data_IF_862399591890
#
_entry.id   IF_862399591890
#
_cell.length_a   1.000
_cell.length_b   1.000
_cell.length_c   1.000
_cell.angle_alpha   90.00
_cell.angle_beta   90.00
_cell.angle_gamma   90.00
#
_symmetry.space_group_name_H-M   'P 1'
#
loop_
_entity.id
_entity.type
_entity.pdbx_description
1 polymer ?
#
# COMPACT_ATOMS: atom_id res chain seq x y z
N UNK A 1 41.08 -30.66 -6.03
CA UNK A 1 42.00 -29.88 -5.74
C UNK A 1 41.35 -29.87 -7.72
N UNK A 2 41.34 -30.27 -8.42
CA UNK A 2 40.95 -30.39 -9.99
C UNK A 2 39.70 -30.29 -10.19
N UNK A 3 38.70 -29.81 -9.53
CA UNK A 3 37.11 -28.92 -9.36
C UNK A 3 36.76 -27.56 -9.13
N UNK A 4 38.18 -27.49 -8.10
CA UNK A 4 38.52 -25.71 -7.91
C UNK A 4 38.66 -24.80 -8.98
N UNK A 5 40.13 -25.57 -9.78
CA UNK A 5 40.68 -25.31 -10.58
C UNK A 5 39.99 -25.04 -12.08
N UNK A 6 39.11 -26.03 -11.94
CA UNK A 6 37.96 -25.65 -13.30
C UNK A 6 36.91 -24.34 -13.35
N UNK A 7 36.94 -24.40 -11.83
CA UNK A 7 35.68 -22.93 -11.44
C UNK A 7 36.84 -21.81 -11.71
N UNK A 8 37.76 -21.59 -11.44
CA UNK A 8 38.57 -20.58 -11.70
C UNK A 8 38.71 -19.86 -12.65
N UNK A 9 38.64 -21.31 -13.89
CA UNK A 9 39.03 -20.59 -15.87
C UNK A 9 38.07 -20.62 -16.46
N UNK A 10 36.77 -21.11 -15.91
CA UNK A 10 35.72 -20.69 -16.61
C UNK A 10 35.11 -19.29 -16.12
N UNK A 11 35.35 -18.74 -14.71
CA UNK A 11 34.89 -17.38 -14.36
C UNK A 11 36.02 -16.48 -15.25
N UNK A 12 36.98 -16.31 -15.47
CA UNK A 12 37.46 -15.32 -16.29
C UNK A 12 37.68 -15.22 -18.18
N UNK A 13 37.65 -16.18 -18.37
CA UNK A 13 36.76 -16.39 -19.80
C UNK A 13 35.25 -16.11 -20.52
N UNK A 14 34.42 -15.53 -19.17
CA UNK A 14 33.18 -15.23 -19.32
C UNK A 14 33.18 -13.32 -19.06
N UNK A 15 34.25 -12.86 -18.32
CA UNK A 15 34.54 -11.52 -18.20
C UNK A 15 35.02 -10.86 -19.65
N UNK A 16 35.40 -11.38 -20.19
CA UNK A 16 36.43 -10.32 -22.00
C UNK A 16 35.53 -10.89 -23.05
N UNK A 17 34.22 -11.46 -22.97
CA UNK A 17 33.64 -11.76 -24.13
C UNK A 17 32.46 -10.27 -23.54
N UNK A 18 32.42 -9.58 -22.98
CA UNK A 18 31.28 -8.99 -22.58
C UNK A 18 31.53 -7.17 -22.86
N UNK A 19 32.76 -7.31 -22.98
CA UNK A 19 33.31 -5.74 -22.75
C UNK A 19 33.18 -5.27 -24.62
N UNK A 20 32.30 -5.44 -25.13
CA UNK A 20 32.50 -5.20 -26.49
C UNK A 20 30.79 -4.91 -27.20
N UNK A 21 30.27 -4.19 -26.59
CA UNK A 21 29.07 -3.24 -27.20
C UNK A 21 28.54 -2.13 -26.45
N UNK A 22 29.47 -0.87 -26.47
CA UNK A 22 28.87 0.22 -25.64
C UNK A 22 29.29 1.44 -26.60
N UNK A 23 28.41 1.47 -27.98
CA UNK A 23 28.63 2.71 -28.69
C UNK A 23 27.21 2.80 -29.50
N UNK A 24 26.64 3.94 -29.24
CA UNK A 24 25.88 4.73 -29.72
C UNK A 24 24.39 4.06 -30.31
N UNK A 25 23.50 5.44 -29.63
CA UNK A 25 22.11 5.09 -30.18
C UNK A 25 21.28 6.45 -29.53
N UNK A 26 21.71 7.43 -30.09
CA UNK A 26 20.81 8.57 -29.46
C UNK A 26 19.57 7.92 -30.56
N UNK A 27 18.28 8.34 -29.86
CA UNK A 27 17.29 8.10 -30.66
C UNK A 27 16.05 9.25 -29.81
N UNK A 28 15.88 10.34 -30.49
CA UNK A 28 14.91 11.31 -30.55
C UNK A 28 14.15 10.82 -30.78
N UNK A 29 12.46 10.68 -30.24
CA UNK A 29 11.14 10.15 -30.84
C UNK A 29 9.88 10.14 -30.14
N UNK A 30 9.46 11.02 -29.72
CA UNK A 30 8.03 11.25 -30.24
C UNK A 30 6.84 10.95 -29.23
N UNK A 31 6.20 11.64 -29.08
CA UNK A 31 4.76 11.80 -28.05
C UNK A 31 3.92 10.87 -28.77
N UNK A 32 3.54 10.43 -28.04
CA UNK A 32 2.07 10.02 -27.74
C UNK A 32 0.77 10.44 -26.40
N UNK A 33 0.03 11.61 -26.67
CA UNK A 33 -0.95 12.24 -25.74
C UNK A 33 -2.33 10.73 -25.73
N UNK A 34 -2.55 10.54 -24.36
CA UNK A 34 -3.68 9.96 -24.50
C UNK A 34 -4.65 10.59 -23.27
N UNK A 35 -5.96 11.49 -23.60
CA UNK A 35 -6.60 11.94 -22.89
C UNK A 35 -7.75 10.66 -22.87
N UNK A 36 -8.41 10.29 -21.89
CA UNK A 36 -9.59 9.94 -21.85
C UNK A 36 -10.79 11.16 -21.22
N UNK A 37 -11.60 11.00 -21.97
CA UNK A 37 -12.76 12.16 -22.00
C UNK A 37 -13.45 10.84 -22.00
N UNK A 38 -14.72 10.37 -20.80
CA UNK A 38 -16.16 10.40 -20.87
C UNK A 38 -16.98 10.45 -19.73
N UNK A 39 -17.97 11.16 -19.64
CA UNK A 39 -18.81 11.83 -18.36
C UNK A 39 -19.63 10.48 -18.84
N UNK A 40 -20.62 10.20 -17.43
CA UNK A 40 -21.84 9.69 -17.48
C UNK A 40 -22.96 9.92 -16.04
N UNK A 41 -23.53 11.45 -15.93
CA UNK A 41 -23.99 11.74 -15.09
C UNK A 41 -25.79 10.97 -14.81
N UNK A 42 -25.50 10.85 -13.69
CA UNK A 42 -26.40 9.50 -13.47
C UNK A 42 -27.99 10.69 -13.01
N UNK A 43 -29.18 10.48 -14.01
CA UNK A 43 -30.24 11.13 -13.61
C UNK A 43 -30.72 9.96 -12.75
N UNK A 44 -31.02 11.30 -11.36
CA UNK A 44 -32.18 11.14 -10.74
C UNK A 44 -33.37 11.05 -10.66
N UNK A 45 -34.27 10.32 -11.21
CA UNK A 45 -35.67 10.62 -11.12
C UNK A 45 -36.23 10.23 -10.31
N UNK A 46 -36.28 11.55 -9.37
CA UNK A 46 -37.75 11.41 -8.15
C UNK A 46 -39.10 11.97 -9.07
N UNK A 47 -40.11 10.73 -8.69
CA UNK A 47 -41.51 10.77 -9.16
C UNK A 47 -42.13 11.33 -7.98
N UNK A 48 -42.70 12.54 -8.52
CA UNK A 48 -43.46 13.56 -7.10
C UNK A 48 -45.15 12.45 -6.97
N UNK A 49 -44.94 12.69 -5.50
CA UNK A 49 -46.34 12.59 -4.77
C UNK A 49 -47.42 13.69 -5.05
N UNK A 50 -48.31 13.45 -5.48
CA UNK A 50 -49.65 14.22 -5.98
C UNK A 50 -51.04 13.84 -5.66
N UNK A 51 -51.18 13.78 -4.59
CA UNK A 51 -52.56 13.00 -3.59
C UNK A 51 -53.51 13.51 -4.80
N UNK A 52 -54.96 12.70 -4.91
CA UNK A 52 -56.28 13.30 -5.41
C UNK A 52 -57.00 12.35 -4.83
N UNK A 53 -57.54 12.65 -3.73
CA UNK A 53 -58.55 12.74 -2.65
C UNK A 53 -60.38 12.55 -3.99
N UNK A 54 -60.70 11.29 -3.94
CA UNK A 54 -62.29 11.29 -4.22
C UNK A 54 -63.21 10.09 -3.95
N UNK A 55 -63.91 10.00 -3.01
CA UNK A 55 -64.80 8.98 -2.49
C UNK A 55 -65.75 8.65 -3.39
N UNK A 56 -66.52 7.66 -3.66
CA UNK A 56 -68.02 7.04 -3.86
C UNK A 56 -67.69 5.57 -4.88
N UNK A 57 -68.76 4.65 -3.91
CA UNK A 57 -69.28 3.36 -5.31
C UNK A 57 -68.20 2.13 -4.53
N UNK A 58 -69.41 2.05 -3.36
CA UNK A 58 -70.25 0.71 -3.54
C UNK A 58 -69.76 -0.57 -3.63
N UNK A 59 -69.66 -1.08 -2.55
CA UNK A 59 -70.03 -2.58 -2.49
C UNK A 59 -69.70 -3.69 -3.51
N UNK A 60 -68.50 -3.85 -3.42
CA UNK A 60 -68.64 -5.75 -4.61
C UNK A 60 -67.42 -6.43 -3.99
N UNK A 61 -67.66 -7.26 -3.37
CA UNK A 61 -66.61 -8.30 -3.18
C UNK A 61 -66.61 -9.03 -4.21
N UNK A 62 -65.30 -9.07 -5.16
CA UNK A 62 -65.24 -10.20 -6.07
C UNK A 62 -65.46 -11.42 -5.70
N UNK A 63 -66.47 -11.95 -6.21
CA UNK A 63 -66.62 -13.64 -6.06
C UNK A 63 -65.78 -14.12 -7.40
N UNK A 64 -65.28 -15.50 -6.88
CA UNK A 64 -64.32 -16.86 -7.08
C UNK A 64 -62.67 -15.99 -8.48
N UNK A 65 -62.06 -16.42 -7.75
CA UNK A 65 -60.85 -16.91 -8.46
C UNK A 65 -60.98 -17.36 -9.80
N UNK A 66 -61.08 -16.79 -10.62
CA UNK A 66 -60.75 -17.26 -12.01
C UNK A 66 -60.13 -18.45 -12.44
N UNK A 67 -59.94 -19.54 -12.96
CA UNK A 67 -58.55 -20.49 -12.85
C UNK A 67 -58.03 -20.54 -13.86
N UNK A 68 -58.46 -19.20 -14.55
CA UNK A 68 -57.33 -18.27 -15.36
C UNK A 68 -56.49 -17.45 -14.55
N UNK A 69 -56.77 -16.71 -13.67
CA UNK A 69 -55.78 -15.85 -12.66
C UNK A 69 -54.42 -16.58 -12.03
N UNK A 70 -54.94 -18.03 -11.66
CA UNK A 70 -53.90 -18.88 -11.12
C UNK A 70 -53.33 -18.82 -12.20
N UNK A 71 -53.70 -20.07 -13.43
CA UNK A 71 -52.58 -19.65 -14.55
C UNK A 71 -51.77 -18.96 -14.73
N UNK A 72 -52.14 -17.49 -14.72
CA UNK A 72 -51.31 -16.15 -15.25
C UNK A 72 -50.58 -16.39 -14.15
N UNK A 73 -50.95 -16.23 -12.56
CA UNK A 73 -50.00 -16.22 -11.71
C UNK A 73 -48.96 -17.80 -12.00
N UNK A 74 -49.12 -18.53 -11.93
CA UNK A 74 -48.48 -19.75 -12.31
C UNK A 74 -46.98 -19.25 -13.45
N UNK A 75 -47.69 -19.03 -14.29
CA UNK A 75 -46.85 -18.53 -15.28
C UNK A 75 -45.52 -17.54 -14.78
N UNK A 76 -46.40 -16.68 -14.57
CA UNK A 76 -45.40 -15.74 -13.63
C UNK A 76 -44.30 -16.00 -12.97
N UNK A 77 -44.91 -16.84 -11.84
CA UNK A 77 -43.95 -17.32 -10.48
C UNK A 77 -42.84 -18.41 -11.31
N UNK A 78 -43.32 -19.31 -12.30
CA UNK A 78 -42.25 -19.91 -13.96
C UNK A 78 -40.95 -18.82 -13.93
N UNK A 79 -41.85 -18.08 -14.65
CA UNK A 79 -40.51 -16.88 -15.36
C UNK A 79 -39.35 -16.53 -14.62
N UNK A 80 -40.25 -15.81 -13.22
CA UNK A 80 -39.48 -15.39 -11.82
C UNK A 80 -38.05 -16.67 -11.70
N UNK A 81 -39.07 -17.60 -11.76
CA UNK A 81 -38.10 -19.16 -11.32
C UNK A 81 -36.95 -19.43 -12.01
N UNK A 82 -36.81 -19.25 -13.56
CA UNK A 82 -35.96 -19.23 -14.73
C UNK A 82 -34.99 -17.78 -14.51
N UNK A 83 -35.61 -16.70 -14.07
CA UNK A 83 -34.86 -16.12 -14.54
C UNK A 83 -33.79 -15.83 -12.83
N UNK A 84 -34.65 -15.97 -12.01
CA UNK A 84 -33.78 -16.10 -10.76
C UNK A 84 -32.72 -17.02 -10.98
N UNK A 85 -32.70 -18.26 -11.42
CA UNK A 85 -31.86 -19.35 -11.97
C UNK A 85 -30.82 -18.93 -12.80
N UNK A 86 -30.86 -18.34 -13.71
CA UNK A 86 -30.08 -17.68 -13.96
C UNK A 86 -29.08 -16.16 -13.24
N UNK A 87 -29.96 -15.72 -13.18
CA UNK A 87 -29.06 -15.14 -11.82
C UNK A 87 -28.14 -15.49 -11.14
N UNK A 88 -28.42 -16.72 -10.67
CA UNK A 88 -28.04 -17.46 -9.58
C UNK A 88 -26.34 -18.11 -10.14
N UNK A 89 -26.80 -18.82 -11.57
CA UNK A 89 -25.48 -19.37 -12.15
C UNK A 89 -24.39 -18.19 -12.18
N UNK A 90 -24.85 -17.33 -13.05
CA UNK A 90 -24.09 -15.56 -13.45
C UNK A 90 -23.28 -15.28 -12.39
N UNK A 91 -24.07 -15.09 -10.94
CA UNK A 91 -23.28 -15.19 -9.46
C UNK A 91 -22.68 -16.25 -9.27
N UNK A 92 -22.95 -17.60 -9.57
CA UNK A 92 -21.65 -18.46 -9.34
C UNK A 92 -20.87 -18.91 -10.06
N UNK A 93 -20.57 -17.95 -11.28
CA UNK A 93 -19.93 -17.69 -12.09
C UNK A 93 -19.04 -16.93 -12.13
N UNK A 94 -19.14 -15.59 -11.58
CA UNK A 94 -18.82 -14.80 -10.71
C UNK A 94 -17.78 -14.64 -10.03
N UNK A 95 -18.51 -15.42 -8.83
CA UNK A 95 -17.69 -15.40 -7.90
C UNK A 95 -16.68 -17.12 -8.00
N UNK A 96 -16.69 -18.06 -8.81
CA UNK A 96 -16.10 -18.22 -9.44
C UNK A 96 -14.66 -18.02 -10.55
N UNK A 97 -15.02 -16.95 -10.61
CA UNK A 97 -13.66 -15.83 -11.42
C UNK A 97 -13.33 -14.97 -10.28
N UNK A 98 -13.91 -14.60 -9.42
CA UNK A 98 -13.12 -13.57 -8.41
C UNK A 98 -12.43 -14.63 -6.98
N UNK A 99 -12.55 -15.99 -7.00
CA UNK A 99 -12.11 -17.05 -6.26
C UNK A 99 -10.78 -17.18 -7.01
N UNK A 100 -11.03 -17.89 -8.77
CA UNK A 100 -9.47 -17.75 -9.20
C UNK A 100 -8.92 -16.39 -9.39
N UNK A 101 -9.05 -15.65 -9.25
CA UNK A 101 -8.32 -14.03 -9.44
C UNK A 101 -7.93 -13.72 -7.83
N UNK A 102 -8.42 -14.27 -6.89
CA UNK A 102 -7.54 -13.84 -5.50
C UNK A 102 -5.75 -14.98 -5.65
N UNK A 103 -5.14 -13.95 -5.54
CA UNK A 103 -3.81 -14.04 -5.91
C UNK A 103 -3.18 -15.74 -5.03
N UNK A 104 -2.78 -16.62 -5.38
CA UNK A 104 -2.62 -18.19 -5.04
C UNK A 104 -1.51 -17.79 -3.77
N UNK A 105 -2.13 -17.81 -2.79
CA UNK A 105 -1.35 -17.80 -1.27
C UNK A 105 -0.38 -19.09 -1.15
N UNK A 106 0.89 -18.75 -0.88
CA UNK A 106 1.53 -17.84 -0.44
C UNK A 106 2.14 -17.27 -1.73
N UNK A 107 1.86 -15.73 -1.20
CA UNK A 107 2.32 -14.76 -3.11
C UNK A 107 4.11 -14.20 -2.26
N UNK A 108 4.65 -13.52 -3.06
CA UNK A 108 5.70 -12.70 -2.67
C UNK A 108 6.14 -11.94 -3.54
N UNK A 109 6.02 -11.10 -3.97
CA UNK A 109 6.62 -9.63 -4.97
C UNK A 109 8.15 -8.99 -4.19
N UNK A 110 8.40 -8.87 -5.27
CA UNK A 110 10.43 -8.66 -4.84
C UNK A 110 10.05 -7.18 -5.10
N UNK A 111 10.73 -6.20 -4.64
CA UNK A 111 10.59 -4.93 -5.09
C UNK A 111 12.51 -4.02 -4.93
N UNK A 112 12.91 -3.12 -5.85
CA UNK A 112 13.90 -2.86 -5.56
C UNK A 112 13.92 -1.30 -6.18
N UNK A 113 14.52 -0.45 -4.94
CA UNK A 113 14.84 1.56 -5.34
C UNK A 113 16.35 1.56 -4.80
N UNK A 114 16.53 2.64 -5.78
CA UNK A 114 18.00 3.21 -5.46
C UNK A 114 17.93 4.81 -5.73
N UNK A 115 19.07 5.43 -4.69
CA UNK A 115 18.65 6.99 -5.44
C UNK A 115 19.95 7.45 -5.12
N UNK A 116 20.71 7.81 -6.10
CA UNK A 116 22.03 8.47 -6.18
C UNK A 116 22.26 10.04 -6.20
N UNK A 117 22.42 10.75 -5.14
CA UNK A 117 22.65 12.12 -4.82
C UNK A 117 23.96 12.74 -4.90
N UNK A 118 24.13 13.99 -5.25
CA UNK A 118 25.08 14.29 -5.51
C UNK A 118 24.87 16.12 -5.03
N UNK A 119 25.64 16.67 -4.31
CA UNK A 119 25.98 18.00 -3.55
C UNK A 119 27.17 18.68 -4.09
N UNK A 120 27.26 19.70 -3.77
CA UNK A 120 28.32 21.00 -4.35
C UNK A 120 27.87 21.66 -3.22
N UNK A 121 29.06 22.13 -2.08
CA UNK A 121 28.81 22.95 -1.42
C UNK A 121 29.93 24.60 -1.61
N UNK A 122 29.22 25.51 -1.19
CA UNK A 122 30.33 26.81 -0.91
C UNK A 122 30.29 27.57 0.63
N UNK A 123 31.51 27.46 1.06
CA UNK A 123 32.02 28.21 2.42
C UNK A 123 32.08 29.47 2.53
N UNK A 124 32.44 30.37 3.25
CA UNK A 124 32.78 31.76 3.36
C UNK A 124 33.76 30.87 4.01
N UNK A 125 34.90 32.28 4.52
CA UNK A 125 36.18 31.93 5.49
C UNK A 125 35.79 31.63 6.52
N UNK A 126 34.74 32.14 7.21
CA UNK A 126 34.54 32.33 8.94
C UNK A 126 33.67 31.22 9.31
N UNK A 127 33.25 30.46 7.86
CA UNK A 127 32.58 28.89 7.86
C UNK A 127 33.86 27.97 7.84
N UNK A 128 34.78 27.96 7.37
CA UNK A 128 35.97 27.33 7.21
C UNK A 128 36.88 27.01 8.24
N UNK A 129 36.82 28.25 8.81
CA UNK A 129 37.52 28.34 10.25
C UNK A 129 36.98 27.74 11.44
N UNK A 130 35.63 27.95 11.63
CA UNK A 130 34.81 27.27 12.60
C UNK A 130 34.46 25.61 12.18
N UNK A 131 34.16 25.27 11.37
CA UNK A 131 33.64 23.84 11.51
C UNK A 131 34.62 23.25 9.87
N UNK A 132 35.76 23.33 9.82
CA UNK A 132 36.62 22.62 8.15
C UNK A 132 36.01 23.08 7.20
N UNK A 133 36.78 22.18 6.13
CA UNK A 133 36.12 22.33 4.91
C UNK A 133 34.95 21.51 4.18
N UNK A 134 33.47 21.98 3.81
CA UNK A 134 32.91 20.53 3.66
C UNK A 134 33.25 20.48 2.42
N UNK A 135 33.73 18.86 2.13
CA UNK A 135 33.78 18.67 0.83
C UNK A 135 31.78 18.62 0.07
N UNK A 136 31.93 18.95 -1.62
CA UNK A 136 31.09 18.34 -2.40
C UNK A 136 30.89 16.60 -2.93
N UNK A 137 30.16 15.74 -3.12
CA UNK A 137 30.52 14.68 -3.49
C UNK A 137 29.20 14.07 -4.28
N UNK A 138 29.34 13.08 -4.63
CA UNK A 138 28.54 12.18 -5.31
C UNK A 138 28.10 11.01 -4.11
N UNK A 139 27.22 10.75 -3.56
CA UNK A 139 26.65 9.24 -3.11
C UNK A 139 25.42 8.28 -3.23
N UNK A 140 25.49 7.48 -3.11
CA UNK A 140 23.86 6.69 -2.84
C UNK A 140 23.47 6.60 -1.41
N UNK A 141 22.14 7.51 -1.72
CA UNK A 141 21.66 8.24 -0.72
C UNK A 141 20.54 6.74 -0.15
N UNK A 142 20.07 5.75 -1.08
CA UNK A 142 19.61 4.76 -0.56
C UNK A 142 19.30 3.41 -1.81
N UNK A 143 20.00 2.27 -1.37
CA UNK A 143 20.32 0.95 -2.40
C UNK A 143 19.08 0.45 -1.43
N UNK A 144 18.20 0.05 -1.45
CA UNK A 144 16.62 -0.84 -1.10
C UNK A 144 16.54 -1.81 -2.20
N UNK A 145 16.65 -3.65 -1.29
CA UNK A 145 15.86 -4.55 -1.53
C UNK A 145 15.39 -4.81 -0.58
N UNK A 146 13.97 -5.26 -1.31
CA UNK A 146 12.73 -5.53 -0.30
C UNK A 146 11.75 -6.61 -0.82
N UNK A 147 11.44 -7.61 0.05
CA UNK A 147 10.20 -8.57 -0.77
C UNK A 147 9.16 -7.87 0.58
N UNK A 148 8.11 -8.31 -0.31
CA UNK A 148 6.43 -8.16 0.58
C UNK A 148 6.08 -9.40 0.13
N UNK A 149 5.48 -10.29 1.00
CA UNK A 149 4.37 -11.11 0.81
C UNK A 149 3.33 -11.17 1.37
N UNK A 150 2.46 -12.10 0.79
CA UNK A 150 0.96 -12.36 1.91
C UNK A 150 1.23 -14.06 2.04
N UNK A 151 1.08 -14.45 3.21
CA UNK A 151 1.42 -15.61 3.76
C UNK A 151 -0.18 -15.99 3.86
N UNK A 152 -1.08 -15.48 4.37
CA UNK A 152 -2.53 -16.06 4.52
C UNK A 152 -3.23 -14.89 3.61
N UNK A 153 -4.76 -15.20 3.87
CA UNK A 153 -5.72 -14.05 3.62
C UNK A 153 -5.39 -12.80 4.84
N UNK A 154 -5.11 -12.99 5.97
CA UNK A 154 -5.00 -12.19 7.17
C UNK A 154 -3.43 -11.47 7.78
N UNK A 155 -2.83 -12.45 7.19
CA UNK A 155 -1.14 -12.20 7.17
C UNK A 155 -0.31 -12.09 6.09
N UNK A 156 1.13 -10.61 6.41
CA UNK A 156 1.25 -10.03 5.49
C UNK A 156 2.79 -10.29 6.45
N UNK A 157 3.72 -10.54 5.38
CA UNK A 157 5.16 -10.04 5.55
C UNK A 157 5.78 -8.97 4.84
N UNK A 158 6.92 -8.25 5.67
CA UNK A 158 7.44 -7.25 4.61
C UNK A 158 8.67 -7.23 5.35
N UNK A 159 9.81 -7.78 4.47
CA UNK A 159 11.85 -7.36 4.62
C UNK A 159 12.28 -6.53 3.38
N UNK A 160 12.85 -5.29 4.03
CA UNK A 160 13.86 -4.48 3.60
C UNK A 160 14.77 -4.24 4.09
N UNK A 161 15.92 -4.66 3.10
CA UNK A 161 17.62 -4.27 3.88
C UNK A 161 17.71 -2.83 2.55
N UNK A 162 18.46 -2.02 3.40
CA UNK A 162 19.49 -0.84 2.79
C UNK A 162 21.08 -1.07 2.16
N UNK A 163 21.86 -1.31 1.59
CA UNK A 163 23.31 -1.65 1.23
C UNK A 163 23.33 -0.73 1.05
N UNK A 164 23.15 0.91 0.94
CA UNK A 164 23.45 2.28 1.18
C UNK A 164 23.55 3.34 2.22
N UNK A 165 22.54 2.31 2.91
CA UNK A 165 22.40 3.26 4.68
C UNK A 165 23.45 3.31 5.48
N UNK A 166 24.52 4.23 6.33
CA UNK A 166 25.42 4.22 7.27
C UNK A 166 25.37 2.33 7.80
N UNK A 167 26.14 1.98 7.94
CA UNK A 167 26.17 0.39 8.84
C UNK A 167 25.77 -0.33 7.84
N UNK A 168 25.90 -0.46 6.28
CA UNK A 168 25.65 -1.44 5.40
C UNK A 168 25.98 -2.91 5.56
N UNK A 169 25.22 -3.63 5.10
CA UNK A 169 24.11 -3.62 4.76
C UNK A 169 23.01 -3.39 6.37
N UNK A 170 21.89 -2.83 6.39
CA UNK A 170 21.21 -2.59 7.19
C UNK A 170 19.75 -2.53 7.25
N UNK A 171 18.64 -3.64 7.95
CA UNK A 171 17.38 -3.66 8.13
C UNK A 171 16.66 -2.42 8.17
N UNK A 172 15.84 -1.57 7.37
CA UNK A 172 15.44 -0.69 7.38
C UNK A 172 13.48 -1.01 7.97
N UNK A 173 13.17 -2.39 7.46
CA UNK A 173 11.73 -2.85 7.84
C UNK A 173 11.83 -4.33 7.59
N UNK A 174 11.60 -4.87 9.08
CA UNK A 174 11.45 -6.00 9.14
C UNK A 174 9.84 -6.98 10.05
N UNK A 175 8.66 -6.57 9.59
CA UNK A 175 7.95 -6.90 10.03
C UNK A 175 6.66 -7.88 9.61
N UNK A 176 5.99 -8.34 10.32
CA UNK A 176 4.63 -9.18 10.10
C UNK A 176 3.84 -8.35 10.57
N UNK A 177 2.23 -8.30 9.77
CA UNK A 177 0.84 -8.05 10.14
C UNK A 177 0.18 -9.17 10.35
N UNK A 178 -0.82 -9.11 11.08
CA UNK A 178 -2.16 -9.64 11.41
C UNK A 178 -3.29 -8.60 10.94
N UNK A 179 -4.11 -9.09 10.51
CA UNK A 179 -5.50 -8.14 9.79
C UNK A 179 -6.51 -8.80 10.67
N UNK A 180 -7.49 -8.19 10.52
CA UNK A 180 -8.73 -8.26 11.44
C UNK A 180 -9.04 -8.68 12.85
N UNK A 181 -7.67 -8.19 13.23
CA UNK A 181 -7.68 -8.33 15.27
C UNK A 181 -8.77 -7.30 16.05
N UNK A 182 -9.90 -7.67 15.18
CA UNK A 182 -11.25 -6.76 15.89
C UNK A 182 -11.31 -5.66 15.99
N UNK A 183 -11.28 -5.25 17.35
CA UNK A 183 -11.37 -3.46 17.61
C UNK A 183 -9.85 -2.70 17.38
N UNK A 184 -8.50 -3.50 17.29
CA UNK A 184 -7.26 -3.50 17.05
C UNK A 184 -6.83 -2.78 15.93
N UNK A 185 -8.10 -3.35 14.76
CA UNK A 185 -7.86 -3.52 13.41
C UNK A 185 -6.38 -4.16 12.91
N UNK A 186 -5.27 -3.56 12.37
CA UNK A 186 -3.99 -4.57 11.96
C UNK A 186 -2.98 -4.45 13.17
N UNK A 187 -2.86 -6.17 13.62
CA UNK A 187 -1.32 -5.78 14.51
C UNK A 187 -0.19 -5.86 13.82
N UNK A 188 0.72 -4.84 13.79
CA UNK A 188 2.46 -5.36 13.36
C UNK A 188 2.93 -5.61 14.30
N UNK A 189 3.96 -6.45 14.39
CA UNK A 189 5.23 -7.10 14.75
C UNK A 189 6.40 -6.59 14.30
N UNK A 190 7.41 -5.95 14.32
CA UNK A 190 8.47 -6.43 13.73
C UNK A 190 9.49 -4.47 13.48
N UNK A 191 10.12 -4.65 13.24
CA UNK A 191 11.04 -3.42 13.09
C UNK A 191 10.36 -2.61 11.85
N UNK A 192 9.86 -1.26 12.16
CA UNK A 192 9.17 -0.78 11.30
C UNK A 192 9.09 0.61 11.50
N UNK A 193 8.80 1.69 10.72
CA UNK A 193 8.15 3.36 11.38
C UNK A 193 6.88 3.51 12.24
N UNK A 194 7.22 3.80 13.24
CA UNK A 194 6.47 4.25 14.26
C UNK A 194 5.58 5.39 14.13
N UNK A 195 4.22 5.65 14.26
CA UNK A 195 3.70 6.23 14.06
C UNK A 195 3.17 7.66 14.44
N UNK A 196 4.41 8.37 14.05
CA UNK A 196 4.96 10.42 14.66
C UNK A 196 5.08 11.03 13.23
N UNK A 197 4.46 11.71 13.56
CA UNK A 197 4.07 12.82 12.33
C UNK A 197 4.11 12.55 10.82
N UNK A 198 3.23 13.09 9.88
CA UNK A 198 3.09 12.53 8.52
C UNK A 198 4.74 12.53 7.52
N UNK A 199 5.83 13.09 8.32
CA UNK A 199 6.95 12.79 7.51
C UNK A 199 7.64 11.80 7.46
N UNK A 200 7.26 10.64 8.56
CA UNK A 200 7.54 9.46 8.64
C UNK A 200 6.78 8.20 8.19
N UNK A 201 5.58 8.56 8.42
CA UNK A 201 4.82 7.38 7.92
C UNK A 201 5.03 7.71 5.60
N UNK A 202 5.11 9.31 5.56
CA UNK A 202 5.64 9.26 4.22
C UNK A 202 6.60 8.53 3.48
N UNK A 203 6.36 8.01 2.13
CA UNK A 203 7.51 7.30 1.97
C UNK A 203 8.38 8.07 1.29
N UNK A 204 9.52 7.54 1.45
CA UNK A 204 10.42 8.80 1.06
C UNK A 204 10.67 9.26 -0.60
N UNK A 205 10.13 8.10 -1.37
CA UNK A 205 9.83 8.30 -2.91
C UNK A 205 8.76 9.35 -2.87
N UNK A 206 7.71 10.20 -1.85
CA UNK A 206 6.80 11.06 -2.18
C UNK A 206 7.47 12.12 -1.32
N UNK A 207 8.93 12.58 -0.36
CA UNK A 207 8.65 13.61 -0.28
C UNK A 207 9.62 14.62 -1.23
N UNK A 208 8.83 16.49 -1.39
CA UNK A 208 9.23 17.12 -1.52
C UNK A 208 10.22 17.51 -2.15
N UNK A 209 11.24 17.77 -1.10
CA UNK A 209 13.01 17.80 -0.91
C UNK A 209 13.17 16.45 -0.72
N UNK A 210 14.45 16.89 -1.25
CA UNK A 210 16.15 15.72 -1.22
C UNK A 210 16.11 15.13 0.36
N UNK A 211 16.14 15.89 1.71
CA UNK A 211 16.36 15.39 2.82
C UNK A 211 14.89 15.54 3.53
N UNK A 212 14.32 15.13 4.61
CA UNK A 212 13.69 15.13 5.29
C UNK A 212 14.00 15.99 6.62
N UNK A 213 12.88 17.47 7.27
CA UNK A 213 12.99 18.28 8.11
C UNK A 213 14.23 18.52 8.66
N UNK A 214 15.15 18.91 9.05
CA UNK A 214 16.21 18.83 10.06
C UNK A 214 15.56 18.74 11.52
N UNK A 215 13.97 19.03 11.69
CA UNK A 215 13.47 18.68 13.02
C UNK A 215 13.01 17.05 13.88
N UNK A 216 12.97 16.08 12.33
CA UNK A 216 13.09 14.87 12.16
C UNK A 216 13.91 14.42 12.98
N UNK A 217 14.78 14.29 13.20
CA UNK A 217 16.19 13.78 13.19
C UNK A 217 15.64 13.59 15.27
N UNK A 218 15.74 14.67 15.11
CA UNK A 218 16.01 15.40 16.81
C UNK A 218 14.77 14.55 17.71
N UNK A 219 13.51 14.71 16.93
CA UNK A 219 12.10 14.75 18.19
C UNK A 219 11.51 13.55 17.23
N UNK A 220 11.93 12.50 16.35
CA UNK A 220 11.39 11.51 15.80
C UNK A 220 11.61 9.93 16.35
N UNK A 221 11.06 9.24 16.91
CA UNK A 221 11.62 8.08 17.07
C UNK A 221 11.07 7.33 15.56
N UNK A 222 12.15 7.54 14.69
CA UNK A 222 11.71 6.73 12.90
C UNK A 222 11.38 5.32 13.54
N UNK A 223 12.77 4.93 13.63
CA UNK A 223 12.14 2.99 13.37
C UNK A 223 12.90 2.40 14.27
N UNK A 224 11.75 1.22 15.01
CA UNK A 224 12.11 0.24 16.01
C UNK A 224 11.44 -0.87 15.80
N UNK A 225 12.07 -1.54 16.32
CA UNK A 225 11.73 -2.98 16.57
C UNK A 225 10.72 -3.50 17.61
N UNK A 226 9.13 -3.47 17.52
CA UNK A 226 8.30 -3.83 18.71
C UNK A 226 7.00 -3.78 18.01
N UNK A 227 5.50 -3.75 18.52
CA UNK A 227 4.54 -4.15 18.48
C UNK A 227 3.35 -2.76 17.92
N UNK A 228 2.97 -2.42 16.88
CA UNK A 228 1.42 -1.73 17.12
C UNK A 228 0.75 -1.77 16.63
N UNK A 229 -0.67 -1.37 16.45
CA UNK A 229 -1.85 -1.30 16.00
C UNK A 229 -2.16 -0.24 15.15
N UNK A 230 -3.35 -0.20 14.39
CA UNK A 230 -3.84 0.57 13.47
C UNK A 230 -4.32 0.21 12.67
N UNK A 231 -5.73 1.17 12.76
CA UNK A 231 -7.03 1.45 11.56
C UNK A 231 -7.23 2.10 11.03
N UNK A 232 -8.59 2.28 10.53
CA UNK A 232 -9.23 3.23 9.57
C UNK A 232 -10.95 3.08 10.09
N UNK A 233 -11.28 4.20 9.67
CA UNK A 233 -13.29 4.18 10.15
C UNK A 233 -13.61 3.89 8.47
N UNK A 234 -14.63 2.92 8.54
CA UNK A 234 -15.09 2.02 7.25
C UNK A 234 -15.24 3.44 6.46
N UNK A 235 -16.17 4.56 6.82
CA UNK A 235 -16.43 5.85 6.06
C UNK A 235 -14.82 6.63 5.42
N UNK A 236 -13.96 5.75 5.55
CA UNK A 236 -12.05 6.48 5.71
C UNK A 236 -12.31 8.10 6.03
N UNK A 237 -12.90 8.52 6.73
CA UNK A 237 -12.98 9.91 7.58
C UNK A 237 -11.94 9.74 8.21
N UNK A 238 -11.57 9.22 9.07
CA UNK A 238 -10.61 9.03 9.98
C UNK A 238 -9.66 8.11 10.27
N UNK A 239 -7.76 7.96 10.30
CA UNK A 239 -7.52 7.12 10.92
C UNK A 239 -6.48 7.28 12.16
N UNK A 240 -5.89 5.92 12.75
CA UNK A 240 -5.42 5.96 14.10
C UNK A 240 -4.26 4.81 14.16
N UNK A 241 -3.54 5.12 14.83
CA UNK A 241 -2.32 4.03 14.58
C UNK A 241 -2.10 4.56 16.22
N UNK A 242 -1.06 3.22 16.95
CA UNK A 242 -0.70 3.02 18.21
C UNK A 242 0.53 2.29 18.39
N UNK A 243 1.50 2.58 19.18
CA UNK A 243 2.86 1.42 18.90
C UNK A 243 3.51 1.68 20.26
N UNK A 244 4.45 0.68 20.68
CA UNK A 244 4.79 0.35 21.99
C UNK A 244 6.79 -0.10 21.53
N UNK A 245 7.00 1.03 21.51
CA UNK A 245 8.48 0.22 21.16
C UNK A 245 9.58 0.28 22.13
N UNK A 246 10.99 0.02 21.91
CA UNK A 246 12.14 0.22 22.83
C UNK A 246 13.23 0.85 21.84
N UNK A 247 13.63 2.01 22.85
CA UNK A 247 14.67 2.92 22.09
C UNK A 247 15.84 2.06 22.72
N UNK A 248 16.87 2.77 21.97
CA UNK A 248 18.25 1.60 21.76
C UNK A 248 18.38 0.33 21.55
N UNK A 249 17.81 0.21 20.05
CA UNK A 249 17.96 -1.09 18.79
C UNK A 249 19.70 -0.70 18.14
N UNK A 250 19.78 -1.83 17.75
CA UNK A 250 20.75 -1.44 16.50
C UNK A 250 20.23 -1.72 15.30
N UNK A 251 21.14 -1.21 14.06
CA UNK A 251 20.29 -1.57 12.58
C UNK A 251 19.88 -2.83 12.92
N UNK A 252 20.33 -4.23 13.00
CA UNK A 252 19.73 -5.30 12.83
C UNK A 252 18.48 -5.65 13.89
N UNK A 253 18.18 -4.78 14.73
CA UNK A 253 17.30 -5.25 16.16
C UNK A 253 18.00 -5.81 17.10
N UNK A 254 19.05 -5.64 17.30
CA UNK A 254 20.03 -5.56 18.77
C UNK A 254 19.64 -4.90 19.85
N UNK A 255 19.66 -5.57 20.94
CA UNK A 255 19.28 -4.15 22.28
C UNK A 255 20.36 -4.20 22.55
N UNK A 256 21.06 -2.84 22.54
CA UNK A 256 22.45 -2.15 23.46
C UNK A 256 22.48 -1.60 24.31
N UNK A 257 21.02 -1.93 25.38
CA UNK A 257 20.63 -1.70 26.80
C UNK A 257 19.89 -2.39 27.08
N UNK A 258 20.44 -3.25 28.24
CA UNK A 258 19.15 -4.11 29.63
C UNK A 258 18.49 -3.48 29.73
N UNK A 259 18.80 -1.83 30.25
CA UNK A 259 17.99 -1.48 31.23
C UNK A 259 17.11 0.04 30.51
N UNK A 260 15.94 0.09 30.76
CA UNK A 260 15.15 0.94 30.53
C UNK A 260 15.03 1.33 29.05
N UNK A 261 13.88 2.19 28.55
CA UNK A 261 13.99 2.68 27.00
C UNK A 261 12.84 2.17 26.65
N UNK A 262 11.56 2.30 27.34
CA UNK A 262 10.26 2.04 26.36
C UNK A 262 9.61 3.42 25.97
N UNK A 263 9.07 3.41 25.00
CA UNK A 263 8.63 4.67 24.29
C UNK A 263 6.85 4.24 23.48
N UNK A 264 6.27 5.29 23.65
CA UNK A 264 5.31 4.65 23.47
C UNK A 264 4.72 6.18 22.12
N UNK A 265 4.41 5.68 20.98
CA UNK A 265 3.71 6.91 19.82
C UNK A 265 2.06 6.41 19.29
N UNK A 266 1.37 7.51 18.94
CA UNK A 266 0.13 7.49 18.91
C UNK A 266 0.00 8.71 17.79
N UNK A 267 -0.96 8.28 16.81
CA UNK A 267 -1.35 9.31 16.26
C UNK A 267 -2.97 9.32 15.85
N UNK A 268 -3.35 10.33 15.65
CA UNK A 268 -4.89 10.15 15.33
C UNK A 268 -4.69 11.26 13.76
N UNK A 269 -5.56 11.04 12.89
CA UNK A 269 -5.81 11.89 11.67
C UNK A 269 -7.07 11.54 11.11
N UNK A 270 -8.05 12.84 11.56
CA UNK A 270 -9.21 13.04 10.86
C UNK A 270 -9.14 13.93 9.19
N UNK A 271 -9.40 12.99 8.08
CA UNK A 271 -9.94 13.85 7.21
C UNK A 271 -11.44 13.65 6.47
N UNK A 272 -12.12 15.37 7.17
CA UNK A 272 -13.55 15.28 6.95
C UNK A 272 -13.71 15.25 5.42
N UNK A 273 -14.23 14.10 4.46
CA UNK A 273 -14.75 14.02 3.44
C UNK A 273 -15.91 15.26 2.79
N UNK A 274 -15.96 16.39 2.34
CA UNK A 274 -16.49 17.14 2.15
C UNK A 274 -17.63 16.43 1.10
N UNK A 275 -18.65 16.35 1.94
CA UNK A 275 -19.88 15.92 0.82
C UNK A 275 -20.36 17.17 0.93
N UNK A 276 -20.19 18.13 0.46
CA UNK A 276 -20.70 19.03 0.10
C UNK A 276 -20.37 20.62 -0.30
N UNK A 277 -19.45 20.44 -1.43
CA UNK A 277 -19.75 21.79 -2.53
C UNK A 277 -20.29 21.24 -3.90
#
# INVERSE_FOLDING_TARGET
ELLINACRKANADWLLENMFCLRSAVCVGFVTLSTFLTASTLHSQVVPTTASTFLQGSDEYPEVVGETDLLTRMQVMESQSVELREKIKTLEEANKRQDAAKSKLPSVTINGVFQADAAAFGQDDDSRDAYGRVEGGGDFRRARLSAKGAVTDRMDCFMQMDVAFFGRPTFTDLWVDFKDAGPLGTVRVGQWKQPFSLEVVSSFRYTTFMERAGTFQAFTPFRHLWIGFYDNSDDLNWTWAASYFRTGQDQFGGSLSTDGGNGLAGRFLVYPSGSGL
#
